data_IF_355275180576
#
_entry.id   IF_355275180576
#
_cell.length_a   1.000
_cell.length_b   1.000
_cell.length_c   1.000
_cell.angle_alpha   90.00
_cell.angle_beta   90.00
_cell.angle_gamma   90.00
#
_symmetry.space_group_name_H-M   'P 1'
#
loop_
_entity.id
_entity.type
_entity.pdbx_description
1 polymer ?
#
# COMPACT_ATOMS: atom_id res chain seq x y z
N UNK A 1 -5.90 9.24 20.36
CA UNK A 1 -6.73 8.08 19.97
C UNK A 1 -6.00 7.57 18.54
N UNK A 2 -6.97 6.26 18.27
CA UNK A 2 -6.57 5.12 17.46
C UNK A 2 -7.09 6.03 16.32
N UNK A 3 -6.46 6.13 15.23
CA UNK A 3 -6.86 6.68 13.84
C UNK A 3 -6.03 5.78 12.43
N UNK A 4 -6.76 5.59 11.67
CA UNK A 4 -6.41 4.88 10.10
C UNK A 4 -6.04 5.80 8.81
N UNK A 5 -5.23 5.05 8.27
CA UNK A 5 -4.93 6.39 6.93
C UNK A 5 -4.75 5.23 5.98
N UNK A 6 -5.43 4.83 4.80
CA UNK A 6 -5.72 3.88 3.58
C UNK A 6 -4.61 4.93 2.26
N UNK A 7 -3.93 4.77 2.50
CA UNK A 7 -2.70 4.86 1.19
C UNK A 7 -3.18 4.27 0.05
N UNK A 8 -3.74 5.53 -0.59
CA UNK A 8 -4.43 5.05 -1.93
C UNK A 8 -3.57 5.53 -3.10
N UNK A 9 -2.47 5.83 -2.80
CA UNK A 9 -1.47 6.30 -3.79
C UNK A 9 -0.98 5.33 -4.82
N UNK A 10 -0.40 5.65 -6.18
CA UNK A 10 -0.15 5.08 -7.20
C UNK A 10 -0.90 4.58 -8.65
N UNK A 11 -0.38 5.33 -9.90
CA UNK A 11 -1.31 5.70 -11.42
C UNK A 11 -1.22 3.90 -11.46
N UNK A 12 -0.54 3.03 -11.00
CA UNK A 12 -1.04 1.62 -11.55
C UNK A 12 -0.67 1.03 -12.73
N UNK A 13 0.28 1.95 -13.43
CA UNK A 13 0.36 1.79 -14.73
C UNK A 13 0.84 0.46 -15.09
N UNK A 14 1.41 -0.24 -14.97
CA UNK A 14 1.55 -1.97 -15.00
C UNK A 14 0.12 -2.26 -15.01
N UNK A 15 -0.73 -2.66 -14.37
CA UNK A 15 -1.82 -3.45 -14.74
C UNK A 15 -2.79 -2.34 -15.89
N UNK A 16 -2.03 -1.62 -16.67
CA UNK A 16 -3.03 -0.73 -17.74
C UNK A 16 -3.38 -2.26 -18.68
N UNK A 17 -4.67 -2.42 -19.22
CA UNK A 17 -5.67 -0.82 -19.53
C UNK A 17 -6.49 -1.02 -18.64
N UNK A 18 -6.63 -1.57 -17.49
CA UNK A 18 -7.53 -1.95 -16.61
C UNK A 18 -7.75 -0.44 -15.65
N UNK A 19 -6.10 -0.24 -15.25
CA UNK A 19 -5.89 1.27 -14.68
C UNK A 19 -5.41 1.76 -15.59
N UNK A 20 -5.64 3.03 -15.14
CA UNK A 20 -5.74 4.86 -15.86
C UNK A 20 -5.51 5.79 -15.29
N UNK A 21 -5.43 6.81 -15.52
CA UNK A 21 -4.78 7.94 -14.94
C UNK A 21 -6.11 8.48 -14.33
N UNK A 22 -7.37 8.57 -15.15
CA UNK A 22 -8.82 8.38 -14.28
C UNK A 22 -9.05 7.32 -13.36
N UNK A 23 -8.83 6.06 -13.84
CA UNK A 23 -9.05 4.96 -12.83
C UNK A 23 -7.94 4.16 -12.35
N UNK A 24 -7.77 4.50 -11.06
CA UNK A 24 -6.42 3.77 -9.98
C UNK A 24 -6.47 2.79 -10.20
N UNK A 25 -5.33 1.74 -9.39
CA UNK A 25 -4.92 0.59 -9.66
C UNK A 25 -6.00 -0.16 -8.26
N UNK A 26 -5.94 0.93 -7.39
CA UNK A 26 -6.97 0.23 -5.77
C UNK A 26 -8.34 0.12 -6.20
N UNK A 27 -8.72 1.21 -7.03
CA UNK A 27 -10.34 0.41 -7.35
C UNK A 27 -10.98 -0.67 -8.42
N UNK A 28 -9.38 -1.42 -8.71
CA UNK A 28 -9.71 -2.66 -9.57
C UNK A 28 -10.51 -3.75 -8.57
N UNK A 29 -11.27 -4.02 -9.16
CA UNK A 29 -12.13 -5.49 -8.62
C UNK A 29 -11.09 -6.48 -8.39
N UNK A 30 -11.24 -7.30 -7.62
CA UNK A 30 -10.72 -8.74 -7.13
C UNK A 30 -11.58 -9.76 -6.56
N UNK A 31 -11.12 -10.78 -6.24
CA UNK A 31 -12.18 -11.80 -5.85
C UNK A 31 -13.10 -11.51 -5.12
N UNK A 32 -14.44 -11.72 -5.83
CA UNK A 32 -15.68 -10.92 -4.65
C UNK A 32 -16.41 -9.78 -5.45
N UNK A 33 -15.81 -9.54 -6.24
CA UNK A 33 -16.41 -7.94 -7.07
C UNK A 33 -16.13 -6.82 -6.34
N UNK A 34 -15.63 -6.99 -5.46
CA UNK A 34 -15.09 -5.89 -3.99
C UNK A 34 -13.91 -5.03 -4.87
N UNK A 35 -13.35 -3.83 -4.72
CA UNK A 35 -12.13 -3.10 -4.84
C UNK A 35 -11.12 -3.79 -4.07
N UNK A 36 -9.64 -3.24 -4.15
CA UNK A 36 -8.67 -3.54 -3.30
C UNK A 36 -9.30 -2.62 -2.18
N UNK A 37 -9.11 -1.64 -2.61
CA UNK A 37 -9.75 -0.37 -1.96
C UNK A 37 -10.50 -0.81 -0.96
N UNK A 38 -11.98 -1.05 -1.27
CA UNK A 38 -12.65 -1.47 -0.34
C UNK A 38 -12.14 -2.52 0.74
N UNK A 39 -11.21 -3.54 0.22
CA UNK A 39 -11.13 -4.37 1.29
C UNK A 39 -9.94 -3.75 2.25
N UNK A 40 -9.72 -2.91 1.41
CA UNK A 40 -8.25 -1.89 2.74
C UNK A 40 -9.45 -1.49 3.81
N UNK A 41 -10.05 -0.65 3.45
CA UNK A 41 -11.44 0.02 4.17
C UNK A 41 -12.14 -1.39 5.23
N UNK A 42 -12.76 -2.45 4.67
CA UNK A 42 -13.51 -3.35 4.86
C UNK A 42 -12.41 -3.94 6.74
N UNK A 43 -11.19 -3.85 6.27
CA UNK A 43 -10.35 -4.81 7.31
C UNK A 43 -10.26 -3.59 8.39
N UNK A 44 -10.63 -2.52 8.07
CA UNK A 44 -10.18 -1.74 9.32
C UNK A 44 -11.83 -1.37 10.19
N UNK A 45 -13.01 -1.92 9.47
CA UNK A 45 -14.33 -1.59 9.67
C UNK A 45 -14.58 -2.01 11.22
N UNK A 46 -14.72 -1.39 12.32
CA UNK A 46 -15.41 -2.14 13.76
C UNK A 46 -13.79 -2.15 14.43
N UNK A 47 -13.04 -1.62 13.35
CA UNK A 47 -11.56 -2.20 14.55
C UNK A 47 -11.36 -0.19 14.79
N UNK A 48 -11.26 0.54 14.00
CA UNK A 48 -11.39 2.17 14.11
C UNK A 48 -12.46 2.65 13.43
N UNK A 49 -13.11 3.95 14.10
CA UNK A 49 -14.29 4.24 13.81
C UNK A 49 -14.52 5.29 12.44
N UNK A 50 -15.45 4.86 12.01
CA UNK A 50 -15.03 5.74 10.41
C UNK A 50 -14.77 6.92 10.42
N UNK A 51 -15.29 7.85 11.73
CA UNK A 51 -14.87 9.30 11.85
C UNK A 51 -13.27 9.73 11.67
N UNK A 52 -12.67 8.39 11.96
CA UNK A 52 -10.49 8.02 12.51
C UNK A 52 -10.31 7.44 11.19
N UNK A 53 -11.10 7.19 10.15
CA UNK A 53 -10.09 6.18 8.78
C UNK A 53 -9.89 7.72 8.05
N UNK A 54 -9.74 7.71 7.66
CA UNK A 54 -9.19 8.93 6.23
C UNK A 54 -8.54 7.90 5.15
N UNK A 55 -8.71 8.65 3.81
CA UNK A 55 -7.95 8.15 2.66
C UNK A 55 -7.31 9.16 2.09
N UNK A 56 -5.91 8.69 1.86
CA UNK A 56 -4.94 9.87 0.99
C UNK A 56 -4.56 8.93 0.01
N UNK A 57 -4.94 10.20 -1.01
CA UNK A 57 -4.79 9.91 -2.55
C UNK A 57 -4.97 11.29 -3.32
N UNK A 58 -4.82 11.00 -5.33
CA UNK A 58 -4.39 11.98 -5.65
C UNK A 58 -5.95 13.08 -5.90
N UNK A 59 -5.96 14.26 -6.02
CA UNK A 59 -7.34 14.56 -5.79
C UNK A 59 -8.56 14.48 -6.99
N UNK A 60 -7.76 14.37 -8.21
CA UNK A 60 -8.22 14.42 -9.49
C UNK A 60 -9.20 12.44 -9.00
N UNK A 61 -9.16 11.70 -7.81
CA UNK A 61 -9.77 10.74 -7.63
C UNK A 61 -10.78 10.92 -6.80
N UNK A 62 -11.23 11.55 -5.92
CA UNK A 62 -11.85 11.96 -5.17
C UNK A 62 -13.15 11.16 -5.06
N UNK A 63 -13.80 11.73 -6.09
CA UNK A 63 -15.21 11.54 -6.38
C UNK A 63 -15.52 9.81 -6.37
N UNK A 64 -14.19 9.28 -7.59
CA UNK A 64 -14.35 8.00 -7.27
C UNK A 64 -14.44 7.06 -6.09
N UNK A 65 -13.56 7.84 -5.61
CA UNK A 65 -13.19 6.60 -4.05
C UNK A 65 -13.72 7.28 -3.09
N UNK A 66 -14.89 8.23 -3.23
CA UNK A 66 -15.87 8.50 -2.15
C UNK A 66 -17.34 7.53 -2.81
N UNK A 67 -17.76 7.27 -3.94
CA UNK A 67 -18.19 6.52 -4.32
C UNK A 67 -18.31 4.75 -4.34
N UNK A 68 -16.93 4.44 -3.84
CA UNK A 68 -16.46 2.89 -3.58
C UNK A 68 -16.67 3.32 -1.71
N UNK A 69 -16.38 4.07 -0.98
CA UNK A 69 -16.48 4.10 0.51
C UNK A 69 -17.60 5.31 0.77
N UNK A 70 -18.93 5.12 0.75
CA UNK A 70 -19.97 5.92 1.13
C UNK A 70 -20.05 6.19 2.39
N UNK A 71 -19.15 5.10 3.43
CA UNK A 71 -19.28 5.60 4.45
C UNK A 71 -18.33 6.47 5.15
N UNK A 72 -16.96 7.09 4.51
CA UNK A 72 -15.93 7.43 4.54
C UNK A 72 -16.60 9.02 4.74
N UNK A 73 -16.27 9.54 5.57
CA UNK A 73 -16.77 11.24 5.55
C UNK A 73 -16.06 12.17 4.69
N UNK A 74 -16.63 13.23 4.10
CA UNK A 74 -15.64 14.14 2.86
C UNK A 74 -14.18 14.58 3.57
N UNK A 75 -14.56 15.13 4.61
CA UNK A 75 -13.53 15.76 5.31
C UNK A 75 -12.19 15.34 5.32
N UNK A 76 -12.43 13.54 5.76
CA UNK A 76 -11.09 12.41 5.84
C UNK A 76 -10.69 12.03 4.59
N UNK A 77 -11.07 12.47 3.44
CA UNK A 77 -10.62 12.22 2.11
C UNK A 77 -9.07 13.76 2.03
N UNK A 78 -7.95 12.94 2.25
CA UNK A 78 -6.46 13.65 2.32
C UNK A 78 -6.05 13.78 0.43
N UNK A 79 -6.83 14.73 0.07
CA UNK A 79 -6.12 15.27 -1.41
C UNK A 79 -5.21 15.29 -2.17
N UNK A 80 -4.08 14.79 -2.20
CA UNK A 80 -2.68 15.15 -3.14
C UNK A 80 -3.04 15.70 -4.60
N UNK A 81 -2.47 17.17 -4.50
CA UNK A 81 -2.91 17.89 -5.75
C UNK A 81 -1.93 17.08 -6.87
N UNK A 82 -0.80 16.95 -6.51
CA UNK A 82 0.99 15.97 -7.41
C UNK A 82 1.07 14.94 -6.31
N UNK A 83 1.45 13.87 -7.52
CA UNK A 83 2.13 12.87 -6.72
C UNK A 83 3.80 13.25 -5.95
N UNK A 84 3.96 13.06 -4.86
CA UNK A 84 5.19 12.78 -4.19
C UNK A 84 5.80 12.11 -3.05
N UNK A 85 5.08 10.46 -3.53
CA UNK A 85 5.85 9.65 -2.86
C UNK A 85 5.25 9.58 -1.37
N UNK A 86 5.37 8.34 -0.69
CA UNK A 86 5.00 8.11 0.29
C UNK A 86 5.45 8.93 1.82
N UNK A 87 6.39 9.31 1.78
CA UNK A 87 6.60 10.43 2.82
C UNK A 87 5.99 11.64 3.38
N UNK A 88 5.13 12.51 1.82
CA UNK A 88 4.66 13.66 2.05
C UNK A 88 3.26 13.07 2.39
N UNK A 89 2.64 12.30 1.90
CA UNK A 89 1.17 11.54 1.41
C UNK A 89 1.15 11.09 3.58
N UNK A 90 2.29 10.46 3.96
CA UNK A 90 1.74 10.39 5.15
C UNK A 90 2.00 11.45 6.07
N UNK A 91 3.19 12.00 6.05
CA UNK A 91 3.85 13.15 6.68
C UNK A 91 2.81 14.50 6.47
N UNK A 92 1.45 14.71 5.94
CA UNK A 92 0.52 15.71 5.13
C UNK A 92 -0.76 14.48 6.04
N UNK A 93 -1.01 13.67 6.34
CA UNK A 93 -1.85 12.62 6.88
C UNK A 93 -1.90 13.27 8.72
N UNK A 94 -0.55 12.85 9.02
CA UNK A 94 -0.16 12.91 10.21
C UNK A 94 -0.11 14.47 10.57
N UNK A 95 0.49 15.32 9.86
CA UNK A 95 0.22 16.96 10.56
C UNK A 95 -1.71 17.28 10.44
N UNK A 96 -2.23 16.91 9.35
CA UNK A 96 -3.77 17.47 9.86
C UNK A 96 -4.11 16.87 11.07
N UNK A 97 -4.21 15.09 11.37
CA UNK A 97 -4.53 14.45 12.26
C UNK A 97 -3.99 15.15 13.61
N UNK A 98 -2.83 15.55 13.75
CA UNK A 98 -2.00 16.27 15.18
C UNK A 98 -2.96 17.39 15.51
N UNK A 99 -3.57 18.74 14.37
CA UNK A 99 -4.01 19.79 14.41
C UNK A 99 -5.48 19.29 15.34
N UNK A 100 -6.24 18.41 15.05
CA UNK A 100 -7.13 18.02 15.45
C UNK A 100 -6.98 16.83 16.89
N UNK A 101 -6.19 15.93 16.95
CA UNK A 101 -6.07 15.41 18.07
C UNK A 101 -4.37 15.15 18.57
N UNK A 102 -3.60 15.83 19.17
CA UNK A 102 -2.13 15.60 19.50
C UNK A 102 -1.74 14.87 19.91
N UNK A 103 -2.30 13.79 20.55
CA UNK A 103 -2.28 12.51 20.75
C UNK A 103 -2.47 11.39 20.29
N UNK A 104 -3.20 11.55 18.89
CA UNK A 104 -3.23 10.47 17.62
C UNK A 104 -1.74 9.75 17.10
N UNK A 105 -2.35 8.44 17.40
CA UNK A 105 -1.94 6.77 17.44
C UNK A 105 -2.26 6.63 15.50
N UNK A 106 -1.74 6.65 14.97
CA UNK A 106 -2.21 6.80 13.56
C UNK A 106 -1.27 5.10 12.69
N UNK A 107 -2.10 4.56 12.16
CA UNK A 107 -1.88 3.18 11.29
C UNK A 107 -2.12 3.60 9.86
N UNK A 108 -1.04 3.54 9.64
CA UNK A 108 -0.54 3.85 7.86
C UNK A 108 -0.95 2.22 6.94
N UNK A 109 -1.92 2.06 6.33
CA UNK A 109 -2.51 0.83 5.47
C UNK A 109 -2.19 1.20 4.32
N UNK A 110 -2.19 0.24 3.21
CA UNK A 110 -1.98 0.27 2.16
C UNK A 110 -3.39 -0.62 1.56
N UNK A 111 -4.03 0.70 0.27
CA UNK A 111 -5.21 0.44 -0.48
C UNK A 111 -5.52 -0.99 -1.42
N UNK A 112 -3.89 -1.47 -1.67
CA UNK A 112 -3.19 -2.07 -3.08
C UNK A 112 -3.16 -3.68 -2.36
N UNK A 113 -3.68 -4.22 -1.25
CA UNK A 113 -2.96 -5.24 -0.63
C UNK A 113 -4.11 -6.26 -0.67
N UNK A 114 -3.78 -7.43 -1.06
CA UNK A 114 -5.07 -8.33 -0.25
C UNK A 114 -4.35 -9.07 0.44
N UNK A 115 -5.15 -9.31 1.88
CA UNK A 115 -4.31 -10.15 3.35
C UNK A 115 -5.52 -10.44 3.29
N UNK A 116 -5.73 -11.82 4.24
CA UNK A 116 -6.32 -13.14 4.80
C UNK A 116 -5.31 -13.95 5.53
N UNK A 117 -6.08 -14.55 7.06
CA UNK A 117 -7.42 -13.81 7.24
C UNK A 117 -6.95 -12.66 8.27
N UNK A 118 -8.66 -11.79 8.11
CA UNK A 118 -8.08 -10.38 8.22
C UNK A 118 -8.39 -10.13 9.94
N UNK A 119 -8.80 -11.43 10.49
CA UNK A 119 -8.39 -11.11 12.15
C UNK A 119 -7.04 -11.36 12.56
N UNK A 120 -6.22 -12.37 11.62
CA UNK A 120 -4.92 -12.23 12.05
C UNK A 120 -3.99 -10.66 12.03
N UNK A 121 -4.70 -10.23 10.66
CA UNK A 121 -3.98 -9.07 10.31
C UNK A 121 -4.77 -8.06 11.49
N UNK A 122 -5.57 -7.70 12.05
CA UNK A 122 -6.34 -6.99 13.33
C UNK A 122 -6.00 -7.41 14.52
N UNK A 123 -5.55 -8.62 14.70
CA UNK A 123 -4.48 -9.13 15.76
C UNK A 123 -3.11 -8.21 15.77
N UNK A 124 -2.25 -8.30 14.73
CA UNK A 124 -1.64 -7.83 14.77
C UNK A 124 -0.90 -6.09 14.63
N UNK A 125 -2.82 -5.46 14.10
CA UNK A 125 -2.55 -4.06 13.77
C UNK A 125 -3.10 -3.59 15.72
N UNK A 126 -3.85 -4.34 16.20
CA UNK A 126 -3.84 -3.79 18.13
C UNK A 126 -2.68 -4.14 18.12
N UNK A 127 -1.64 -5.03 18.18
CA UNK A 127 -0.18 -4.89 19.12
C UNK A 127 0.44 -4.23 19.05
N UNK A 128 0.41 -3.91 17.30
CA UNK A 128 1.38 -2.65 16.66
C UNK A 128 0.97 -1.06 17.65
N UNK A 129 -0.74 -0.76 17.41
CA UNK A 129 -1.14 0.31 18.44
C UNK A 129 -0.93 -0.04 19.91
N UNK A 130 -1.02 -0.59 20.76
CA UNK A 130 -1.06 -1.12 21.72
C UNK A 130 0.90 -0.71 22.07
N UNK A 131 1.18 -1.33 21.49
CA UNK A 131 2.88 -1.07 21.81
C UNK A 131 3.48 0.26 21.92
N UNK A 132 2.59 1.34 20.28
CA UNK A 132 3.08 2.95 20.66
C UNK A 132 2.46 3.12 21.21
N UNK A 133 1.03 3.17 21.49
CA UNK A 133 0.73 3.34 22.73
C UNK A 133 1.52 3.41 24.10
N UNK A 134 1.88 2.15 24.10
CA UNK A 134 2.84 2.21 25.69
C UNK A 134 4.28 3.15 25.51
N UNK A 135 4.68 2.99 24.33
CA UNK A 135 5.95 3.42 23.98
C UNK A 135 5.74 4.47 22.76
N UNK A 136 5.31 5.99 22.88
CA UNK A 136 5.28 6.47 21.98
C UNK A 136 6.28 7.18 20.79
N UNK A 137 7.61 6.64 21.11
CA UNK A 137 8.88 6.90 20.83
C UNK A 137 9.27 5.61 19.64
N UNK A 138 8.14 4.81 19.76
CA UNK A 138 8.48 3.51 18.44
C UNK A 138 7.72 4.27 17.38
N UNK A 139 8.43 3.62 16.15
CA UNK A 139 7.89 3.34 15.17
C UNK A 139 7.57 1.93 14.61
N UNK A 140 6.29 1.70 14.68
CA UNK A 140 6.15 -0.17 14.15
C UNK A 140 5.87 -0.17 12.82
N UNK A 141 6.15 -1.10 12.29
CA UNK A 141 6.32 -1.54 10.83
C UNK A 141 5.52 -3.24 10.93
N UNK A 142 5.03 -3.78 9.67
CA UNK A 142 4.40 -5.14 9.70
C UNK A 142 5.45 -6.10 8.66
N UNK A 143 5.81 -7.17 9.39
CA UNK A 143 7.01 -7.97 8.79
C UNK A 143 5.99 -9.16 8.20
N UNK A 144 5.86 -9.58 6.77
CA UNK A 144 5.45 -10.97 6.46
C UNK A 144 6.45 -12.04 6.16
N UNK A 145 6.04 -13.33 6.85
CA UNK A 145 7.12 -14.20 6.52
C UNK A 145 7.34 -14.78 5.20
N UNK A 146 8.90 -14.56 4.66
CA UNK A 146 9.19 -14.63 3.41
C UNK A 146 8.67 -16.04 2.82
N UNK A 147 7.83 -16.65 2.09
CA UNK A 147 7.78 -18.04 1.13
C UNK A 147 8.98 -18.29 -0.23
N UNK A 148 9.33 -16.87 -0.07
CA UNK A 148 10.06 -17.02 -1.60
C UNK A 148 11.00 -15.61 -1.51
N UNK A 149 12.12 -15.87 -2.09
CA UNK A 149 13.40 -14.93 -2.53
C UNK A 149 13.08 -14.04 -3.26
N UNK A 150 12.17 -12.51 -3.17
CA UNK A 150 11.46 -11.97 -3.57
C UNK A 150 11.94 -10.22 -3.52
N UNK A 151 12.68 -10.41 -5.17
CA UNK A 151 13.81 -9.27 -5.34
C UNK A 151 12.47 -7.84 -5.19
N UNK A 152 11.55 -7.67 -5.53
CA UNK A 152 10.64 -6.42 -5.86
C UNK A 152 10.07 -5.95 -4.37
N UNK A 153 10.47 -6.39 -3.17
CA UNK A 153 10.08 -6.25 -2.27
C UNK A 153 10.93 -5.88 -1.14
N UNK A 154 10.85 -4.86 0.10
CA UNK A 154 11.71 -4.70 1.20
C UNK A 154 11.59 -5.87 2.61
N UNK A 155 13.54 -5.62 3.00
CA UNK A 155 13.47 -7.10 3.97
C UNK A 155 13.95 -6.22 5.05
N UNK A 156 13.58 -6.43 6.26
CA UNK A 156 13.33 -6.34 7.41
C UNK A 156 14.15 -7.29 7.74
N UNK A 157 15.17 -6.88 8.94
CA UNK A 157 15.92 -7.92 9.70
C UNK A 157 15.65 -7.78 11.18
N UNK A 158 14.89 -8.91 11.89
CA UNK A 158 14.48 -8.81 12.93
C UNK A 158 15.71 -8.94 14.17
N UNK A 159 15.69 -8.20 14.93
CA UNK A 159 15.87 -8.07 16.20
C UNK A 159 15.88 -9.15 17.40
N UNK A 160 15.94 -9.22 18.80
CA UNK A 160 15.16 -9.86 19.74
C UNK A 160 14.12 -9.12 20.31
N UNK A 161 12.87 -10.36 20.79
CA UNK A 161 11.69 -9.57 20.77
C UNK A 161 11.91 -8.60 22.22
N UNK A 162 11.14 -7.83 22.04
CA UNK A 162 10.56 -6.23 23.23
C UNK A 162 10.33 -7.28 24.02
N UNK A 163 10.85 -7.28 25.37
CA UNK A 163 10.13 -8.22 26.69
C UNK A 163 8.84 -7.37 27.13
N UNK A 164 9.27 -6.28 26.84
CA UNK A 164 7.46 -5.29 27.63
C UNK A 164 6.68 -4.93 26.46
N UNK A 165 6.65 -5.67 25.57
CA UNK A 165 5.67 -5.64 24.22
C UNK A 165 4.10 -6.23 24.94
N UNK A 166 3.22 -5.41 24.06
CA UNK A 166 2.02 -6.09 25.05
C UNK A 166 1.72 -7.59 24.20
N UNK A 167 2.19 -7.63 22.89
CA UNK A 167 1.93 -8.87 22.46
C UNK A 167 3.18 -10.15 22.78
N UNK A 168 3.62 -9.59 24.37
CA UNK A 168 4.85 -10.68 24.97
C UNK A 168 4.48 -11.53 25.70
N UNK A 169 3.41 -11.24 26.21
CA UNK A 169 2.60 -11.47 27.44
C UNK A 169 1.69 -12.86 27.31
N UNK A 170 2.62 -13.88 27.18
CA UNK A 170 2.07 -15.42 27.47
C UNK A 170 0.49 -15.84 26.58
N UNK A 171 0.25 -17.39 26.47
CA UNK A 171 -0.64 -17.61 25.82
C UNK A 171 -2.38 -17.09 25.77
N UNK A 172 -2.47 -16.24 25.06
CA UNK A 172 -3.76 -14.81 24.76
C UNK A 172 -3.06 -13.81 24.64
N UNK A 173 -1.91 -13.45 24.47
CA UNK A 173 -1.41 -12.41 23.87
C UNK A 173 -0.86 -12.28 22.15
N UNK A 174 -1.48 -11.22 21.76
CA UNK A 174 -1.16 -10.83 20.10
C UNK A 174 -0.10 -11.24 19.96
N UNK A 175 0.87 -11.03 18.50
CA UNK A 175 2.45 -11.52 17.75
C UNK A 175 3.19 -10.70 18.91
N UNK A 176 4.13 -11.28 19.01
CA UNK A 176 5.13 -11.14 19.68
C UNK A 176 5.66 -9.81 18.60
N UNK A 177 6.66 -8.92 18.98
CA UNK A 177 7.16 -7.72 19.04
C UNK A 177 8.65 -7.40 18.78
N UNK A 178 9.37 -7.76 17.73
CA UNK A 178 10.87 -7.60 17.74
C UNK A 178 11.28 -6.77 17.05
N UNK A 179 12.29 -6.03 17.96
CA UNK A 179 13.39 -4.53 17.28
C UNK A 179 14.05 -4.78 15.73
N UNK A 180 14.15 -3.84 14.80
CA UNK A 180 14.59 -4.05 13.63
C UNK A 180 16.50 -3.47 13.79
N UNK A 181 17.21 -4.41 13.40
CA UNK A 181 18.50 -4.13 12.84
C UNK A 181 18.61 -3.45 11.88
N UNK A 182 18.30 -4.00 10.58
CA UNK A 182 18.28 -3.21 8.90
C UNK A 182 17.13 -3.45 8.35
N UNK A 183 17.04 -2.63 7.86
CA UNK A 183 15.64 -2.33 6.68
C UNK A 183 16.53 -2.81 5.09
N UNK A 184 15.62 -3.14 3.71
CA UNK A 184 16.44 -3.37 2.64
C UNK A 184 15.86 -3.44 2.13
N UNK A 185 15.58 -2.22 0.98
CA UNK A 185 14.75 -2.27 -0.09
C UNK A 185 14.85 -3.03 -1.23
N UNK A 186 14.54 -3.55 -1.99
CA UNK A 186 14.62 -4.44 -3.00
C UNK A 186 15.92 -5.18 -3.42
N UNK A 187 16.60 -6.15 -2.41
CA UNK A 187 17.54 -6.85 -2.91
C UNK A 187 17.87 -7.31 -4.19
N UNK A 188 19.59 -7.50 -4.37
CA UNK A 188 19.27 -8.25 -5.61
C UNK A 188 19.22 -9.92 -5.06
N UNK A 189 19.16 -10.64 -5.81
CA UNK A 189 18.55 -11.90 -5.77
C UNK A 189 19.53 -12.73 -5.17
N UNK A 190 20.56 -12.70 -5.14
CA UNK A 190 21.63 -13.67 -4.07
C UNK A 190 21.28 -13.19 -2.59
N UNK A 191 20.96 -11.79 -2.45
CA UNK A 191 20.80 -11.12 -1.22
C UNK A 191 20.03 -11.74 -0.64
N UNK A 192 18.73 -11.72 -1.42
CA UNK A 192 17.22 -11.99 -1.44
C UNK A 192 17.06 -13.59 -0.97
N UNK A 193 18.13 -14.81 -1.12
CA UNK A 193 18.09 -16.30 -0.97
C UNK A 193 18.70 -16.26 0.37
N UNK A 194 19.63 -15.40 0.48
CA UNK A 194 20.31 -15.43 1.40
C UNK A 194 19.79 -14.92 2.72
N UNK A 195 18.80 -14.19 2.67
CA UNK A 195 17.30 -13.80 3.87
C UNK A 195 16.30 -14.58 4.33
N UNK A 196 16.15 -14.86 3.17
CA UNK A 196 15.18 -16.28 3.27
C UNK A 196 15.90 -17.32 3.98
N UNK A 197 17.05 -18.03 3.34
CA UNK A 197 17.49 -19.01 4.07
C UNK A 197 18.06 -18.52 5.58
N UNK A 198 18.11 -17.65 5.94
CA UNK A 198 18.72 -17.08 7.52
C UNK A 198 17.60 -17.13 8.23
N UNK A 199 16.42 -17.37 7.56
CA UNK A 199 15.48 -17.11 8.86
C UNK A 199 14.80 -15.96 9.71
N UNK A 200 15.83 -14.88 9.72
CA UNK A 200 15.26 -13.68 10.29
C UNK A 200 14.69 -12.64 9.78
N UNK A 201 14.80 -12.73 8.27
CA UNK A 201 14.25 -12.04 7.50
C UNK A 201 12.34 -11.44 7.40
N UNK A 202 11.91 -10.69 7.52
CA UNK A 202 10.48 -10.72 7.00
C UNK A 202 10.27 -9.59 6.18
N UNK A 203 9.25 -9.96 4.76
CA UNK A 203 8.96 -9.29 4.14
C UNK A 203 8.69 -7.78 4.69
N UNK A 204 8.61 -6.54 3.82
CA UNK A 204 8.15 -5.52 4.36
C UNK A 204 6.62 -5.37 4.32
N UNK A 205 5.62 -5.00 4.79
CA UNK A 205 4.49 -4.88 4.13
C UNK A 205 4.24 -3.47 3.59
N UNK A 206 5.02 -2.38 3.84
CA UNK A 206 4.92 -0.83 3.94
C UNK A 206 3.79 -0.69 4.26
N UNK A 207 2.95 -1.16 5.55
CA UNK A 207 2.14 -0.58 6.66
C UNK A 207 2.61 -0.41 7.56
N UNK A 208 2.41 0.61 8.72
CA UNK A 208 3.09 1.25 9.76
C UNK A 208 1.68 1.25 10.85
N UNK A 209 2.49 1.83 12.23
CA UNK A 209 1.76 2.76 12.99
C UNK A 209 2.90 3.25 14.10
N UNK A 210 2.00 4.69 14.41
CA UNK A 210 2.61 5.73 15.14
C UNK A 210 2.35 6.38 15.88
N UNK A 211 2.58 7.33 16.66
CA UNK A 211 2.26 8.91 17.13
C UNK A 211 2.29 9.98 16.16
N UNK A 212 1.45 9.98 15.63
CA UNK A 212 1.43 11.23 14.79
C UNK A 212 2.58 12.41 15.06
N UNK A 213 2.57 12.81 16.11
CA UNK A 213 3.87 14.25 16.71
C UNK A 213 5.07 13.17 16.21
N UNK A 214 5.49 12.29 16.52
CA UNK A 214 6.94 11.34 16.85
C UNK A 214 7.45 11.09 15.65
N UNK A 215 6.47 10.78 14.36
CA UNK A 215 6.51 11.07 13.11
C UNK A 215 7.53 12.37 12.69
N UNK A 216 5.91 13.55 12.36
CA UNK A 216 6.27 14.78 12.39
C UNK A 216 7.82 14.99 12.71
N UNK A 217 8.01 14.86 14.01
CA UNK A 217 9.78 15.30 14.50
C UNK A 217 10.55 14.16 13.71
N UNK A 218 10.63 13.04 13.51
CA UNK A 218 11.34 12.43 12.44
C UNK A 218 11.13 13.11 11.04
N UNK A 219 10.03 13.63 10.70
CA UNK A 219 10.28 14.07 9.33
C UNK A 219 10.55 15.74 9.22
N UNK A 220 10.78 16.43 10.29
CA UNK A 220 11.35 17.57 10.44
C UNK A 220 12.98 17.25 10.98
N UNK A 221 13.49 16.35 11.22
CA UNK A 221 14.87 15.74 11.56
C UNK A 221 15.48 15.76 10.09
N UNK A 222 14.84 14.53 8.94
CA UNK A 222 16.00 14.01 8.08
C UNK A 222 14.77 14.38 6.53
N UNK A 223 13.84 15.69 6.63
CA UNK A 223 13.31 16.49 5.89
C UNK A 223 12.74 17.53 5.92
N UNK A 224 13.24 18.65 6.92
CA UNK A 224 12.75 19.48 6.61
C UNK A 224 11.74 20.18 6.20
N UNK A 225 12.45 20.48 5.13
CA UNK A 225 11.50 21.20 3.67
C UNK A 225 9.81 20.24 3.63
N UNK A 226 10.03 18.96 4.06
CA UNK A 226 8.89 18.35 3.55
C UNK A 226 8.23 18.28 5.09
N UNK A 227 8.05 18.51 5.83
CA UNK A 227 7.97 19.07 7.40
C UNK A 227 7.42 20.69 7.10
N UNK A 228 8.04 21.60 6.79
CA UNK A 228 7.23 22.64 6.53
C UNK A 228 6.48 22.96 5.98
N UNK A 229 6.68 22.17 4.75
CA UNK A 229 5.56 21.96 3.73
C UNK A 229 4.19 21.58 4.31
N UNK A 230 4.08 20.54 4.94
CA UNK A 230 3.20 19.77 5.39
C UNK A 230 2.30 19.95 6.21
N UNK A 231 3.15 21.16 7.49
CA UNK A 231 2.81 21.30 8.50
C UNK A 231 1.92 22.96 8.38
N UNK A 232 2.62 23.92 6.76
CA UNK A 232 2.00 24.65 6.46
C UNK A 232 0.45 24.41 6.02
N UNK A 233 0.18 23.35 5.15
CA UNK A 233 -1.05 22.72 4.45
C UNK A 233 -1.70 22.33 5.80
N UNK A 234 -1.51 21.71 6.89
CA UNK A 234 -2.22 21.11 7.70
C UNK A 234 -2.93 22.45 8.45
N UNK A 235 -2.48 22.90 8.78
CA UNK A 235 -2.97 25.06 9.51
C UNK A 235 -3.82 25.54 8.59
N UNK A 236 -3.89 25.33 7.44
CA UNK A 236 -4.87 25.78 6.33
C UNK A 236 -5.88 25.01 5.70
N UNK A 237 -5.67 23.51 6.28
CA UNK A 237 -6.74 22.32 5.82
C UNK A 237 -8.02 22.94 6.54
N UNK A 238 -8.71 23.16 7.30
CA UNK A 238 -10.09 23.25 7.62
C UNK A 238 -10.33 24.95 7.63
N UNK A 239 -9.98 25.81 6.68
CA UNK A 239 -10.09 26.80 6.22
C UNK A 239 -10.41 26.93 4.73
N UNK A 240 -10.74 27.75 3.93
CA UNK A 240 -11.21 28.38 2.64
C UNK A 240 -9.87 28.49 1.92
N UNK A 241 -8.96 28.22 2.31
CA UNK A 241 -7.51 28.83 1.50
C UNK A 241 -7.12 27.12 1.50
N UNK A 242 -6.81 26.18 1.85
CA UNK A 242 -6.53 24.65 1.89
C UNK A 242 -6.14 24.29 0.51
N UNK A 243 -6.75 24.24 -0.38
CA UNK A 243 -6.96 24.42 -2.06
C UNK A 243 -5.44 25.06 -2.22
N UNK A 244 -5.53 26.47 -2.06
CA UNK A 244 -4.00 27.32 -3.04
C UNK A 244 -3.14 27.08 -2.04
N UNK A 245 -2.92 26.67 -0.70
CA UNK A 245 -1.72 26.40 0.70
C UNK A 245 -1.35 24.72 0.14
N UNK A 246 -2.38 24.32 -0.24
CA UNK A 246 -2.20 22.79 -0.77
C UNK A 246 -1.47 22.37 -2.51
N UNK A 247 -1.90 23.24 -2.95
CA UNK A 247 -1.36 23.24 -4.68
C UNK A 247 0.00 23.68 -4.62
N UNK A 248 0.71 24.93 -3.89
CA UNK A 248 1.44 25.88 -3.64
C UNK A 248 2.70 25.33 -2.82
N UNK A 249 2.50 24.86 -1.84
CA UNK A 249 3.54 23.71 -0.64
C UNK A 249 3.55 22.41 -1.47
N UNK A 250 2.72 22.05 -1.85
CA UNK A 250 2.69 20.61 -2.19
C UNK A 250 3.72 20.32 -3.40
N UNK A 251 3.56 21.10 -4.42
CA UNK A 251 4.40 21.08 -5.58
C UNK A 251 5.74 21.39 -5.61
N UNK A 252 6.31 22.26 -4.21
CA UNK A 252 7.89 22.01 -3.68
C UNK A 252 8.48 20.70 -3.08
N UNK A 253 7.67 19.82 -2.62
CA UNK A 253 8.09 18.89 -1.68
C UNK A 253 8.67 18.28 -2.61
N UNK A 254 9.80 17.37 -2.10
CA UNK A 254 10.95 16.08 -2.52
C UNK A 254 9.61 15.12 -2.54
N UNK A 255 9.59 14.30 -3.95
CA UNK A 255 9.30 13.25 -4.48
C UNK A 255 10.11 11.50 -3.83
N UNK A 256 9.74 11.47 -2.77
CA UNK A 256 10.39 10.41 -1.82
C UNK A 256 9.59 9.59 -0.93
N UNK A 257 9.57 8.46 -0.75
CA UNK A 257 9.41 7.03 0.17
C UNK A 257 9.56 7.53 1.50
N UNK A 258 8.63 7.38 2.48
CA UNK A 258 8.83 7.15 4.05
C UNK A 258 9.69 6.37 4.23
N UNK A 259 10.20 5.08 3.64
CA UNK A 259 11.14 4.31 3.99
C UNK A 259 12.54 4.40 4.15
N UNK A 260 12.94 5.24 3.08
CA UNK A 260 14.15 5.99 2.82
C UNK A 260 14.34 7.34 3.65
N UNK A 261 12.94 8.05 3.90
CA UNK A 261 13.25 9.21 4.69
C UNK A 261 13.56 8.86 5.49
N UNK A 262 12.66 8.28 6.57
CA UNK A 262 12.52 8.08 7.66
C UNK A 262 12.87 6.83 8.67
N UNK A 263 12.29 5.47 7.95
CA UNK A 263 12.29 4.33 8.56
C UNK A 263 14.20 3.51 8.70
N UNK A 264 14.89 3.97 7.23
CA UNK A 264 15.73 3.43 7.56
C UNK A 264 16.96 4.10 8.41
N UNK A 265 16.89 5.61 8.19
CA UNK A 265 17.64 6.44 9.66
C UNK A 265 17.45 5.94 10.85
N UNK A 266 15.95 5.69 10.99
CA UNK A 266 15.38 5.42 12.37
C UNK A 266 15.57 3.97 12.79
N UNK A 267 16.11 3.03 11.83
CA UNK A 267 16.38 1.82 12.24
C UNK A 267 17.99 1.54 12.46
N UNK A 268 18.70 2.29 11.77
CA UNK A 268 20.21 2.26 12.45
C UNK A 268 20.52 3.20 13.60
N UNK A 269 19.49 3.76 14.34
CA UNK A 269 19.92 3.94 15.96
C UNK A 269 20.40 5.50 15.62
N UNK A 270 20.32 6.23 14.72
CA UNK A 270 20.79 7.61 14.67
C UNK A 270 19.93 8.54 15.88
N UNK A 271 18.42 7.67 15.90
CA UNK A 271 17.32 8.77 16.37
C UNK A 271 17.21 8.52 17.53
N UNK A 272 16.36 9.07 18.15
CA UNK A 272 15.22 9.06 19.69
C UNK A 272 14.44 7.66 19.32
N UNK A 273 13.59 7.76 17.75
CA UNK A 273 12.62 6.93 17.68
C UNK A 273 13.25 5.04 17.53
N UNK A 274 12.84 4.70 17.30
CA UNK A 274 12.83 3.25 17.55
C UNK A 274 11.95 2.14 16.93
N UNK A 275 12.42 1.79 15.59
CA UNK A 275 11.44 0.83 14.66
C UNK A 275 11.32 -0.48 15.11
N UNK A 276 10.46 -1.03 15.40
CA UNK A 276 9.82 -2.31 15.65
C UNK A 276 9.11 -2.82 14.50
N UNK A 277 8.98 -4.08 14.42
CA UNK A 277 8.06 -5.34 13.33
C UNK A 277 7.33 -6.14 14.28
N UNK A 278 6.17 -6.42 13.97
CA UNK A 278 5.21 -6.82 14.29
C UNK A 278 4.92 -8.09 13.16
N UNK A 279 5.50 -9.33 13.14
CA UNK A 279 5.05 -10.49 12.36
C UNK A 279 3.46 -10.23 11.80
N UNK A 280 3.67 -10.60 11.02
CA UNK A 280 1.89 -10.79 10.79
C UNK A 280 1.51 -12.71 9.86
N UNK A 281 0.76 -13.40 10.23
CA UNK A 281 0.97 -14.59 9.97
C UNK A 281 -0.24 -14.91 8.83
N UNK A 282 -0.65 -14.41 7.82
CA UNK A 282 -1.38 -13.79 6.92
C UNK A 282 -0.91 -14.52 5.09
N UNK A 283 -1.81 -14.81 4.40
CA UNK A 283 -1.46 -14.44 2.75
C UNK A 283 -1.96 -13.39 2.60
N UNK A 284 -0.69 -12.31 2.08
CA UNK A 284 -0.58 -11.46 1.76
C UNK A 284 0.14 -11.34 0.66
N UNK A 285 -0.65 -10.31 -0.28
CA UNK A 285 -0.38 -9.89 -1.80
C UNK A 285 -0.74 -8.58 -2.33
N UNK A 286 0.92 -7.82 -1.87
CA UNK A 286 0.65 -6.72 -2.98
C UNK A 286 0.20 -6.92 -4.62
N UNK A 287 -0.47 -6.08 -4.75
CA UNK A 287 -1.42 -6.02 -5.96
C UNK A 287 -0.63 -4.92 -6.93
N UNK A 288 0.78 -5.30 -7.22
CA UNK A 288 1.36 -4.39 -8.27
C UNK A 288 1.53 -4.25 -9.36
N UNK A 289 1.52 -5.77 -9.88
CA UNK A 289 1.62 -6.64 -11.25
C UNK A 289 0.20 -7.36 -11.71
N UNK A 290 0.32 -8.16 -13.35
CA UNK A 290 -0.40 -8.85 -13.39
C UNK A 290 -0.50 -10.34 -12.65
N UNK A 291 0.65 -10.47 -12.51
CA UNK A 291 1.08 -11.93 -11.63
C UNK A 291 0.52 -11.77 -10.64
N UNK A 292 0.66 -10.65 -9.68
CA UNK A 292 -0.20 -10.60 -8.37
C UNK A 292 -1.59 -10.42 -8.65
N UNK A 293 -2.40 -9.58 -9.17
CA UNK A 293 -4.01 -9.65 -9.56
C UNK A 293 -4.34 -11.06 -9.64
N UNK A 294 -3.59 -11.89 -10.73
CA UNK A 294 -4.05 -13.47 -11.32
C UNK A 294 -4.19 -14.28 -9.68
N UNK A 295 -3.06 -14.07 -8.28
CA UNK A 295 -3.40 -15.10 -7.63
C UNK A 295 -4.54 -14.51 -6.44
N UNK A 296 -5.29 -13.40 -7.15
CA UNK A 296 -6.70 -12.81 -6.47
C UNK A 296 -7.78 -13.49 -7.14
N UNK A 297 -7.71 -14.18 -8.00
CA UNK A 297 -8.65 -14.94 -9.29
C UNK A 297 -8.75 -15.75 -9.18
N UNK A 298 -10.08 -16.25 -9.86
CA UNK A 298 -10.05 -17.88 -10.10
C UNK A 298 -9.15 -18.64 -10.94
N UNK A 299 -9.09 -19.70 -10.80
CA UNK A 299 -7.76 -20.24 -11.39
C UNK A 299 -8.72 -21.64 -11.70
N UNK A 300 -8.33 -22.33 -13.11
CA UNK A 300 -8.92 -23.52 -13.41
C UNK A 300 -7.40 -24.62 -13.44
N UNK A 301 -7.45 -26.15 -13.65
CA UNK A 301 -7.05 -27.13 -13.44
C UNK A 301 -5.73 -26.75 -14.45
N UNK A 302 -6.02 -26.21 -15.68
CA UNK A 302 -4.53 -25.43 -16.31
C UNK A 302 -4.25 -24.29 -15.90
N UNK A 303 -4.34 -23.89 -14.53
CA UNK A 303 -3.71 -22.43 -13.82
C UNK A 303 -3.47 -21.33 -14.48
N UNK A 304 -4.80 -21.20 -15.61
CA UNK A 304 -5.63 -20.11 -16.43
C UNK A 304 -5.79 -19.42 -15.35
N UNK A 305 -5.98 -17.82 -14.93
CA UNK A 305 -6.44 -17.18 -13.74
C UNK A 305 -7.08 -16.06 -15.19
N UNK A 306 -8.76 -16.20 -14.25
CA UNK A 306 -9.51 -15.48 -15.05
C UNK A 306 -10.69 -14.54 -14.19
N UNK A 307 -11.05 -13.53 -14.68
CA UNK A 307 -12.11 -13.04 -13.96
C UNK A 307 -13.33 -12.66 -15.16
N UNK A 308 -13.42 -13.23 -16.13
CA UNK A 308 -14.55 -12.92 -17.53
C UNK A 308 -14.40 -14.42 -17.89
N UNK A 309 -15.65 -14.53 -18.71
CA UNK A 309 -16.44 -15.66 -19.38
C UNK A 309 -14.71 -16.20 -20.20
N UNK A 310 -14.62 -17.42 -20.07
CA UNK A 310 -13.90 -17.96 -21.13
C UNK A 310 -13.96 -19.01 -21.53
N UNK A 311 -13.28 -19.54 -22.94
CA UNK A 311 -13.26 -20.65 -23.91
C UNK A 311 -11.93 -20.83 -24.12
N UNK A 312 -11.36 -21.78 -23.00
CA UNK A 312 -9.44 -22.04 -23.80
C UNK A 312 -9.43 -22.87 -24.12
N UNK A 313 -8.62 -23.66 -25.04
CA UNK A 313 -8.19 -24.47 -25.67
C UNK A 313 -7.16 -24.56 -25.86
N UNK A 314 -6.10 -25.81 -25.29
CA UNK A 314 -5.00 -26.29 -25.38
C UNK A 314 -4.38 -24.80 -24.33
N UNK A 315 -4.45 -24.15 -23.79
CA UNK A 315 -4.49 -22.89 -23.01
C UNK A 315 -3.89 -23.35 -21.70
N UNK A 316 -2.76 -22.72 -21.11
CA UNK A 316 -2.44 -23.04 -19.64
C UNK A 316 -1.56 -21.63 -19.21
N UNK A 317 -1.77 -21.46 -17.77
CA UNK A 317 -0.78 -20.77 -17.44
C UNK A 317 -1.24 -19.17 -17.95
N UNK A 318 -2.55 -18.68 -18.20
CA UNK A 318 -2.49 -17.78 -18.76
C UNK A 318 -3.39 -16.87 -17.99
N UNK A 319 -3.54 -15.47 -17.92
CA UNK A 319 -4.13 -14.67 -17.06
C UNK A 319 -5.27 -13.51 -18.03
N UNK A 320 -6.17 -14.15 -17.72
CA UNK A 320 -7.21 -13.49 -18.69
C UNK A 320 -8.07 -12.84 -18.20
N UNK A 321 -8.34 -11.09 -17.97
CA UNK A 321 -8.62 -10.09 -17.47
C UNK A 321 -9.79 -9.54 -18.24
N UNK A 322 -10.86 -9.39 -18.01
CA UNK A 322 -11.41 -8.03 -18.57
C UNK A 322 -12.51 -7.02 -17.21
N UNK A 323 -12.79 -5.68 -17.51
CA UNK A 323 -13.41 -4.71 -16.62
C UNK A 323 -15.07 -4.79 -17.56
N UNK A 324 -15.45 -6.08 -17.96
CA UNK A 324 -16.73 -6.59 -18.79
C UNK A 324 -16.68 -8.12 -17.90
N UNK A 325 -17.24 -8.87 -17.05
CA UNK A 325 -17.08 -9.94 -16.33
C UNK A 325 -17.73 -10.84 -17.16
N UNK A 326 -18.75 -10.40 -18.46
CA UNK A 326 -19.60 -11.13 -19.14
C UNK A 326 -19.15 -11.37 -19.91
N UNK A 327 -18.31 -10.64 -20.82
CA UNK A 327 -17.20 -10.72 -22.16
C UNK A 327 -16.27 -12.40 -22.08
N UNK A 328 -16.95 -12.62 -23.66
CA UNK A 328 -16.35 -14.22 -23.70
C UNK A 328 -14.63 -14.25 -24.21
N UNK A 329 -14.35 -13.95 -23.32
CA UNK A 329 -12.33 -14.23 -24.25
C UNK A 329 -12.00 -15.70 -24.50
N UNK A 330 -11.78 -16.20 -25.84
CA UNK A 330 -11.64 -17.29 -26.45
C UNK A 330 -9.72 -17.31 -26.52
N UNK A 331 -9.33 -18.57 -26.70
CA UNK A 331 -7.96 -18.46 -26.68
C UNK A 331 -7.54 -19.70 -27.10
N UNK A 332 -6.71 -20.10 -28.22
CA UNK A 332 -6.40 -21.34 -28.81
C UNK A 332 -4.37 -21.53 -28.87
N UNK A 333 -4.05 -22.70 -28.11
CA UNK A 333 -2.80 -22.76 -28.00
C UNK A 333 -1.74 -21.39 -27.27
N UNK A 334 -2.42 -20.55 -26.13
CA UNK A 334 -1.79 -19.89 -25.56
C UNK A 334 -1.07 -20.23 -24.40
N UNK A 335 0.17 -19.74 -24.60
CA UNK A 335 0.50 -20.46 -22.57
C UNK A 335 1.64 -19.24 -22.07
N UNK A 336 1.63 -18.80 -20.90
CA UNK A 336 1.87 -18.08 -19.99
C UNK A 336 1.86 -16.28 -20.17
N UNK A 337 0.67 -16.26 -21.01
CA UNK A 337 0.00 -15.39 -21.50
C UNK A 337 -0.73 -14.28 -20.63
N UNK A 338 -0.86 -12.82 -20.78
CA UNK A 338 -1.40 -12.05 -20.30
C UNK A 338 -2.38 -11.50 -21.43
N UNK A 339 -4.19 -11.63 -21.31
CA UNK A 339 -5.08 -11.17 -21.70
C UNK A 339 -5.97 -10.03 -21.00
N UNK A 340 -5.74 -8.91 -21.72
CA UNK A 340 -6.75 -7.96 -21.13
C UNK A 340 -7.25 -7.21 -21.91
N UNK A 341 -8.63 -7.30 -21.47
CA UNK A 341 -9.74 -6.89 -22.94
C UNK A 341 -10.58 -5.57 -21.33
N UNK A 342 -10.31 -4.15 -22.35
CA UNK A 342 -11.35 -3.50 -22.18
C UNK A 342 -12.58 -3.15 -23.22
N UNK A 343 -13.17 -1.60 -22.97
CA UNK A 343 -13.56 -1.37 -24.00
C UNK A 343 -13.50 -1.32 -25.54
N UNK A 344 -11.97 -0.17 -25.25
CA UNK A 344 -11.41 0.65 -26.22
C UNK A 344 -10.17 0.00 -26.02
N UNK A 345 -9.51 -1.20 -25.13
CA UNK A 345 -8.38 -1.15 -25.47
C UNK A 345 -8.38 -3.01 -25.64
N UNK A 346 -7.57 -3.73 -26.14
CA UNK A 346 -7.46 -5.37 -25.55
C UNK A 346 -5.02 -4.92 -25.47
N UNK A 347 -4.92 -5.41 -24.37
CA UNK A 347 -3.79 -5.89 -24.36
C UNK A 347 -3.07 -7.16 -24.39
N UNK A 348 -1.95 -7.56 -24.98
CA UNK A 348 -1.84 -8.79 -24.56
C UNK A 348 0.23 -8.96 -24.98
N UNK A 349 0.61 -9.76 -23.66
CA UNK A 349 1.61 -10.01 -23.43
C UNK A 349 2.25 -10.96 -22.85
N UNK A 350 3.53 -11.88 -23.04
CA UNK A 350 3.96 -12.97 -22.04
C UNK A 350 4.02 -12.49 -20.79
N UNK A 351 3.71 -13.45 -19.49
CA UNK A 351 3.53 -13.37 -18.41
C UNK A 351 5.01 -12.78 -17.93
N UNK A 352 6.64 -13.06 -18.63
CA UNK A 352 7.29 -12.80 -18.53
C UNK A 352 7.99 -11.35 -18.60
N UNK A 353 7.10 -10.47 -19.52
CA UNK A 353 7.36 -9.55 -19.91
C UNK A 353 6.22 -8.31 -19.16
N UNK A 354 5.51 -8.72 -18.42
CA UNK A 354 4.50 -7.83 -17.40
C UNK A 354 4.81 -6.41 -17.09
N UNK A 355 6.49 -5.90 -17.12
CA UNK A 355 6.57 -5.10 -16.20
C UNK A 355 7.06 -3.96 -16.91
N UNK A 356 6.87 -4.68 -18.68
CA UNK A 356 7.48 -3.60 -19.54
C UNK A 356 6.07 -3.17 -20.31
N UNK A 357 5.08 -3.31 -19.70
CA UNK A 357 3.77 -2.53 -19.56
C UNK A 357 3.92 -1.20 -19.78
N UNK A 358 4.64 -0.67 -18.44
CA UNK A 358 4.75 0.90 -18.27
C UNK A 358 5.40 1.36 -19.82
N UNK A 359 6.27 0.94 -20.01
CA UNK A 359 6.63 1.26 -21.23
C UNK A 359 5.79 1.23 -22.53
N UNK A 360 4.99 0.30 -22.85
CA UNK A 360 4.23 0.18 -24.10
C UNK A 360 3.16 1.14 -23.67
N UNK A 361 2.81 1.82 -22.45
CA UNK A 361 1.60 3.19 -21.90
C UNK A 361 2.31 4.06 -22.13
N UNK A 362 3.90 4.39 -22.04
CA UNK A 362 4.28 5.76 -22.68
C UNK A 362 4.55 5.56 -24.02
N UNK A 363 4.44 4.32 -24.76
CA UNK A 363 4.10 5.11 -25.96
C UNK A 363 2.74 5.23 -26.82
N UNK A 364 2.25 4.36 -25.89
CA UNK A 364 0.62 5.29 -26.31
C UNK A 364 0.43 6.53 -26.13
N UNK A 365 0.85 7.08 -24.82
CA UNK A 365 0.74 8.15 -25.25
C UNK A 365 1.38 9.31 -26.14
N UNK A 366 2.58 8.89 -26.62
CA UNK A 366 3.21 9.50 -27.22
C UNK A 366 2.33 9.54 -28.67
N UNK A 367 2.24 8.05 -29.13
CA UNK A 367 0.93 7.99 -30.34
C UNK A 367 -0.36 8.42 -30.53
N UNK A 368 -0.85 8.21 -29.57
CA UNK A 368 -2.29 9.00 -29.00
C UNK A 368 -2.94 9.79 -28.32
N UNK A 369 -2.16 10.15 -27.11
CA UNK A 369 -2.51 10.96 -26.37
C UNK A 369 -2.78 10.54 -25.25
N UNK A 370 -3.54 10.58 -23.97
CA UNK A 370 -3.46 10.37 -23.18
C UNK A 370 -5.09 9.70 -22.84
N UNK A 371 -5.82 9.54 -24.08
CA UNK A 371 -7.53 8.78 -24.17
C UNK A 371 -7.10 7.33 -23.99
N UNK A 372 -6.16 6.69 -23.77
CA UNK A 372 -6.05 5.54 -24.28
C UNK A 372 -4.97 4.95 -23.05
N UNK A 373 -4.64 6.30 -21.80
CA UNK A 373 -3.44 5.49 -21.10
C UNK A 373 -3.42 6.21 -19.63
#
# INVERSE_FOLDING_TARGET
MRYAVINAGGAGTRLWPLSRASFPKQLLSVRGGKSLLRLAYERLEGFVPDERIFVCAGTTHQQVIMEHLPELPEENFLGEPVARDTANAIGLACAVIVERDPDAVAAFVTADHVIEPVESFREALGTAFATVEAHPQMLATFGVPPTSAHTGLGYIERAEPLPDAPGSAGPGGGPAVFGVTAFTEKPDAATAQAYVAGGRHLWNSGMFVWRADTLLTQLHRHLPGAYDGVTRIAKAWDTPERTTVAEKAYAELPKISIDYAVMEPAARGEDEARVVVVPMSVDWIDVGAWPALARTLANDPAHNASNAVTVLVDSEGNIVVSDDPEHLVATVGLRDTIVVHTPDVTMVCPKNDAERVKDLVARVRQTHGDRYA
#
